data_IF_446563391528
#
_entry.id   IF_446563391528
#
_cell.length_a   1.000
_cell.length_b   1.000
_cell.length_c   1.000
_cell.angle_alpha   90.00
_cell.angle_beta   90.00
_cell.angle_gamma   90.00
#
_symmetry.space_group_name_H-M   'P 1'
#
loop_
_entity.id
_entity.type
_entity.pdbx_description
1 polymer ?
#
# COMPACT_ATOMS: atom_id res chain seq x y z
N UNK A 1 -10.82 1.76 9.11
CA UNK A 1 -10.65 1.29 9.52
C UNK A 1 -9.44 1.45 10.74
N UNK A 2 -8.33 2.04 10.46
CA UNK A 2 -7.23 2.63 11.20
C UNK A 2 -7.64 3.10 12.65
N UNK A 3 -8.43 3.75 12.56
CA UNK A 3 -8.78 4.90 13.37
C UNK A 3 -9.94 3.88 14.54
N UNK A 4 -10.40 2.77 13.85
CA UNK A 4 -11.63 2.10 14.45
C UNK A 4 -10.75 1.14 15.89
N UNK A 5 -9.06 0.07 15.01
CA UNK A 5 -8.41 -0.53 15.40
C UNK A 5 -7.43 0.27 16.49
N UNK A 6 -7.30 1.34 16.64
CA UNK A 6 -6.49 2.50 17.48
C UNK A 6 -6.31 1.52 18.87
N UNK A 7 -4.80 1.68 18.75
CA UNK A 7 -4.39 1.13 20.51
C UNK A 7 -4.97 -0.60 20.44
N UNK A 8 -5.02 -1.25 19.34
CA UNK A 8 -4.95 -2.79 19.26
C UNK A 8 -4.14 -3.26 17.74
N UNK A 9 -4.18 -2.52 16.95
CA UNK A 9 -3.67 -3.06 15.94
C UNK A 9 -2.45 -1.55 14.98
N UNK A 10 -1.51 -2.02 14.79
CA UNK A 10 -0.65 -0.75 14.35
C UNK A 10 -1.09 -1.08 12.76
N UNK A 11 -1.26 0.66 12.53
CA UNK A 11 -1.54 0.48 10.31
C UNK A 11 -0.63 1.32 9.55
N UNK A 12 0.26 0.47 8.67
CA UNK A 12 1.69 1.29 8.00
C UNK A 12 1.36 1.01 6.51
N UNK A 13 1.60 1.74 5.68
CA UNK A 13 1.45 2.38 4.16
C UNK A 13 2.84 2.13 3.84
N UNK A 14 3.19 1.17 2.61
CA UNK A 14 4.25 0.94 2.26
C UNK A 14 4.51 1.40 1.02
N UNK A 15 5.00 2.07 0.27
CA UNK A 15 4.81 3.16 -0.83
C UNK A 15 5.89 2.03 -1.93
N UNK A 16 5.43 1.82 -2.92
CA UNK A 16 6.45 0.87 -3.36
C UNK A 16 5.95 1.56 -5.15
N UNK A 17 7.01 1.09 -5.80
CA UNK A 17 7.19 1.21 -7.08
C UNK A 17 5.88 1.10 -7.74
N UNK A 18 5.79 2.40 -8.98
CA UNK A 18 4.32 2.53 -8.77
C UNK A 18 4.24 1.54 -10.33
N UNK A 19 2.75 1.15 -10.03
CA UNK A 19 2.36 0.29 -11.31
C UNK A 19 1.90 1.00 -12.66
N UNK A 20 1.93 2.30 -12.56
CA UNK A 20 1.50 3.05 -13.81
C UNK A 20 1.88 4.08 -13.84
N UNK A 21 3.61 4.28 -14.21
CA UNK A 21 4.02 5.41 -14.42
C UNK A 21 3.86 6.09 -15.59
N UNK A 22 3.94 7.20 -15.96
CA UNK A 22 3.78 7.56 -17.32
C UNK A 22 4.62 7.48 -18.74
N UNK A 23 5.82 7.10 -17.94
CA UNK A 23 7.15 7.02 -18.68
C UNK A 23 7.15 4.98 -19.30
N UNK A 24 6.04 4.37 -18.63
CA UNK A 24 6.24 2.71 -19.19
C UNK A 24 4.42 2.59 -19.79
N UNK A 25 3.74 2.64 -18.66
CA UNK A 25 2.38 2.10 -18.94
C UNK A 25 1.27 3.42 -18.35
N UNK A 26 0.56 4.08 -18.91
CA UNK A 26 -0.34 4.95 -18.32
C UNK A 26 -1.35 5.08 -18.55
N UNK A 27 -1.97 4.83 -16.89
CA UNK A 27 -3.74 4.42 -17.14
C UNK A 27 -4.66 5.35 -17.61
N UNK A 28 -5.33 5.47 -18.46
CA UNK A 28 -6.82 6.30 -18.85
C UNK A 28 -7.25 6.99 -17.54
N UNK A 29 -7.89 6.31 -16.46
CA UNK A 29 -8.10 7.18 -15.14
C UNK A 29 -6.50 7.72 -14.41
N UNK A 30 -5.65 7.32 -14.35
CA UNK A 30 -4.57 8.34 -13.89
C UNK A 30 -4.54 9.67 -14.85
N UNK A 31 -4.82 9.30 -16.03
CA UNK A 31 -4.86 10.95 -16.84
C UNK A 31 -6.24 11.71 -16.33
N UNK A 32 -7.41 11.07 -16.11
CA UNK A 32 -8.65 11.67 -15.73
C UNK A 32 -8.58 12.42 -14.32
N UNK A 33 -7.70 11.52 -13.47
CA UNK A 33 -7.55 12.02 -11.94
C UNK A 33 -6.47 12.75 -11.94
N UNK A 34 -5.26 13.22 -13.26
CA UNK A 34 -4.06 13.86 -13.48
C UNK A 34 -3.30 13.08 -12.37
N UNK A 35 -3.13 11.99 -11.99
CA UNK A 35 -2.22 11.05 -11.31
C UNK A 35 -1.05 10.75 -12.45
N UNK A 36 -0.65 11.46 -12.71
CA UNK A 36 0.73 11.56 -13.62
C UNK A 36 2.02 11.70 -13.02
N UNK A 37 2.38 10.38 -12.82
CA UNK A 37 4.15 10.45 -12.24
C UNK A 37 5.02 9.47 -12.90
N UNK A 38 6.21 10.15 -13.22
CA UNK A 38 6.70 9.67 -13.97
C UNK A 38 7.30 8.11 -13.09
N UNK A 39 7.99 7.32 -13.41
CA UNK A 39 8.89 6.45 -12.56
C UNK A 39 10.31 7.08 -11.58
N UNK A 40 10.26 6.93 -10.56
CA UNK A 40 11.33 8.04 -9.67
C UNK A 40 12.99 7.08 -10.33
N UNK A 41 13.84 8.07 -10.60
CA UNK A 41 15.31 7.74 -10.94
C UNK A 41 16.06 7.79 -9.47
N UNK A 42 15.65 7.96 -8.29
CA UNK A 42 16.10 8.37 -7.14
C UNK A 42 14.96 8.31 -5.94
N UNK A 43 15.88 8.34 -4.83
CA UNK A 43 15.24 8.21 -3.55
C UNK A 43 14.70 9.43 -3.15
N UNK A 44 14.99 10.64 -3.28
CA UNK A 44 14.33 12.24 -3.22
C UNK A 44 13.31 12.02 -4.44
N UNK A 45 13.57 12.03 -5.76
CA UNK A 45 12.01 11.78 -6.41
C UNK A 45 11.04 10.60 -6.23
N UNK A 46 11.41 9.33 -5.33
CA UNK A 46 10.44 8.56 -4.63
C UNK A 46 10.01 9.35 -3.64
N UNK A 47 11.19 10.06 -2.62
CA UNK A 47 10.23 10.38 -1.54
C UNK A 47 8.96 11.41 -1.93
N UNK A 48 9.36 11.99 -2.92
CA UNK A 48 8.42 13.35 -3.31
C UNK A 48 7.52 12.62 -3.84
N UNK A 49 7.03 11.47 -4.72
CA UNK A 49 5.99 11.12 -5.33
C UNK A 49 5.15 10.44 -4.09
N UNK A 50 5.49 9.40 -3.60
CA UNK A 50 5.38 8.92 -1.84
C UNK A 50 4.69 9.84 -1.14
N UNK A 51 5.26 11.06 -1.18
CA UNK A 51 4.46 11.76 0.01
C UNK A 51 3.57 13.04 -0.61
N UNK A 52 3.21 12.48 -2.27
CA UNK A 52 2.37 13.33 -3.14
C UNK A 52 0.63 12.44 -2.95
N UNK A 53 1.28 10.90 -3.27
CA UNK A 53 0.11 9.97 -3.21
C UNK A 53 0.01 9.96 -1.81
N UNK A 54 0.44 9.72 -0.61
CA UNK A 54 -0.20 9.97 1.08
C UNK A 54 -0.81 10.93 1.09
N UNK A 55 -1.14 12.25 0.78
CA UNK A 55 -1.41 13.47 0.70
C UNK A 55 -2.73 13.27 -0.18
N UNK A 56 -2.72 13.13 -1.38
CA UNK A 56 -3.65 13.40 -2.33
C UNK A 56 -4.70 11.80 -1.77
N UNK A 57 -4.20 10.45 -1.02
CA UNK A 57 -4.88 9.76 -0.62
C UNK A 57 -5.77 9.58 1.14
N UNK A 58 -4.81 11.27 1.60
CA UNK A 58 -5.53 11.40 2.73
C UNK A 58 -5.16 10.03 3.62
N UNK A 59 -4.24 9.41 3.44
CA UNK A 59 -3.36 8.53 4.71
C UNK A 59 -3.33 9.17 5.75
N UNK A 60 -3.82 8.58 6.82
CA UNK A 60 -3.72 9.06 8.34
C UNK A 60 -2.99 8.08 9.39
N UNK A 61 -2.61 7.43 8.87
CA UNK A 61 -1.20 6.69 9.75
C UNK A 61 -0.18 6.54 8.92
N UNK A 62 1.12 6.66 10.01
CA UNK A 62 2.06 6.30 9.80
C UNK A 62 2.50 5.74 7.91
N UNK A 63 3.19 6.28 7.10
CA UNK A 63 3.50 5.70 5.75
C UNK A 63 5.44 5.63 5.70
N UNK A 64 5.92 4.18 5.48
CA UNK A 64 7.26 4.49 5.24
C UNK A 64 6.95 4.53 3.89
N UNK A 65 8.47 4.16 2.83
CA UNK A 65 9.01 3.96 1.66
C UNK A 65 9.93 2.67 1.21
N UNK A 66 9.46 1.77 0.41
CA UNK A 66 10.01 1.18 -0.23
C UNK A 66 11.72 1.35 -0.32
N UNK A 67 12.87 0.51 -0.53
CA UNK A 67 14.07 0.96 -0.60
C UNK A 67 13.85 1.44 -1.89
N UNK A 68 15.40 2.08 -2.79
CA UNK A 68 15.00 2.29 -4.14
C UNK A 68 16.05 0.85 -5.08
N UNK A 69 16.20 -0.21 -4.11
CA UNK A 69 15.96 -1.67 -4.53
C UNK A 69 14.98 -2.32 -4.57
N UNK A 70 13.53 -1.91 -3.99
CA UNK A 70 12.38 -2.94 -4.50
C UNK A 70 12.30 -4.08 -3.40
N UNK A 71 13.28 -4.10 -1.93
CA UNK A 71 13.24 -4.97 -1.50
C UNK A 71 12.41 -5.93 -0.91
N UNK A 72 11.57 -4.49 -0.31
CA UNK A 72 10.13 -4.93 0.45
C UNK A 72 9.43 -5.53 -0.05
N UNK A 73 8.95 -4.81 -1.48
CA UNK A 73 8.40 -5.02 -2.80
C UNK A 73 8.38 -6.50 -3.02
N UNK A 74 9.19 -6.60 -3.58
CA UNK A 74 9.61 -8.29 -3.56
C UNK A 74 9.33 -9.27 -2.60
N UNK A 75 9.71 -9.08 -1.29
CA UNK A 75 9.71 -9.68 -0.22
C UNK A 75 8.23 -10.12 0.06
N UNK A 76 7.95 -8.82 -0.20
CA UNK A 76 6.06 -9.37 -0.44
C UNK A 76 5.22 -9.37 -1.40
N UNK A 77 5.56 -9.49 -2.12
CA UNK A 77 5.37 -9.67 -3.71
C UNK A 77 4.02 -8.65 -3.65
N UNK A 78 4.35 -7.25 -3.63
CA UNK A 78 3.57 -6.11 -3.24
C UNK A 78 2.67 -5.53 -4.22
N UNK A 79 3.38 -5.73 -5.41
CA UNK A 79 3.26 -5.07 -6.84
C UNK A 79 1.54 -5.96 -7.30
N UNK A 80 0.61 -5.16 -7.85
CA UNK A 80 0.68 -3.77 -7.66
C UNK A 80 0.21 -3.01 -6.69
N UNK A 81 -1.04 -3.71 -5.59
CA UNK A 81 -0.72 -3.36 -4.55
C UNK A 81 -1.05 -4.55 -3.78
N UNK A 82 -1.26 -4.50 -2.34
CA UNK A 82 -1.73 -5.64 -1.34
C UNK A 82 -1.82 -5.00 -0.22
N UNK A 83 -3.10 -5.85 0.80
CA UNK A 83 -3.03 -5.80 2.30
C UNK A 83 -2.05 -6.77 3.10
N UNK A 84 -1.63 -6.88 3.56
CA UNK A 84 -1.01 -8.01 4.44
C UNK A 84 -1.66 -7.46 5.96
N UNK A 85 -1.89 -8.59 7.10
CA UNK A 85 -2.36 -9.02 8.39
C UNK A 85 -1.11 -9.48 8.66
N UNK A 86 -0.19 -8.89 9.52
CA UNK A 86 1.22 -9.75 10.39
C UNK A 86 1.00 -9.73 11.94
N UNK A 87 1.31 -10.89 12.76
CA UNK A 87 1.24 -11.01 14.25
C UNK A 87 2.46 -11.91 14.28
N UNK A 88 2.99 -11.90 15.32
CA UNK A 88 4.30 -12.65 15.74
C UNK A 88 5.20 -12.95 14.53
N UNK A 89 5.88 -12.54 13.74
CA UNK A 89 6.59 -12.72 12.40
C UNK A 89 6.06 -13.51 11.51
N UNK A 90 4.71 -13.56 11.66
CA UNK A 90 3.66 -14.92 10.83
C UNK A 90 2.44 -13.74 10.18
N UNK A 91 2.27 -14.15 9.06
CA UNK A 91 1.50 -13.44 7.85
C UNK A 91 -0.19 -13.90 8.08
N UNK A 92 -0.74 -13.32 8.64
CA UNK A 92 -2.41 -13.92 8.89
C UNK A 92 -3.01 -13.90 7.90
N UNK A 93 -2.59 -12.70 6.76
CA UNK A 93 -3.51 -12.40 5.88
C UNK A 93 -2.74 -11.76 4.61
N UNK A 94 -2.82 -12.34 3.49
CA UNK A 94 -2.46 -11.54 2.27
C UNK A 94 -4.01 -11.53 1.50
N UNK A 95 -3.74 -10.53 0.56
CA UNK A 95 -4.81 -10.05 -0.12
C UNK A 95 -4.26 -10.67 -1.48
N UNK A 96 -5.48 -10.83 -2.25
CA UNK A 96 -4.98 -11.04 -3.71
C UNK A 96 -4.25 -9.58 -4.89
N UNK A 97 -3.76 -9.91 -5.92
CA UNK A 97 -3.89 -8.90 -6.58
C UNK A 97 -4.55 -7.96 -6.66
N UNK A 98 -3.73 -6.19 -6.17
CA UNK A 98 -4.71 -5.03 -7.06
C UNK A 98 -4.22 -5.03 -8.32
N UNK A 99 -5.96 -3.85 -8.72
CA UNK A 99 -6.74 -3.71 -7.87
C UNK A 99 -8.15 -4.38 -7.67
N UNK A 100 -8.39 -5.12 -8.38
CA UNK A 100 -9.04 -6.53 -8.14
C UNK A 100 -9.37 -7.13 -6.91
N UNK A 101 -8.30 -7.55 -6.25
CA UNK A 101 -7.99 -7.99 -4.94
C UNK A 101 -8.05 -6.94 -3.54
N UNK A 102 -7.94 -5.98 -3.83
CA UNK A 102 -7.98 -5.27 -3.02
C UNK A 102 -9.22 -4.68 -2.42
N UNK A 103 -9.49 -5.79 -1.07
CA UNK A 103 -10.96 -5.57 -0.54
C UNK A 103 -10.82 -5.30 0.55
N UNK A 104 -10.93 -3.98 1.37
CA UNK A 104 -10.34 -3.54 3.31
C UNK A 104 -11.91 -4.70 3.97
N UNK A 105 -13.08 -4.86 3.31
CA UNK A 105 -13.77 -5.84 4.07
C UNK A 105 -12.99 -7.07 4.02
N UNK A 106 -11.95 -8.10 3.63
CA UNK A 106 -11.87 -9.18 3.39
C UNK A 106 -10.24 -8.84 5.19
N UNK A 107 -9.61 -7.83 4.60
CA UNK A 107 -8.88 -7.47 5.80
C UNK A 107 -9.65 -7.44 7.33
N UNK A 108 -11.01 -6.72 7.38
CA UNK A 108 -11.71 -6.14 8.45
C UNK A 108 -12.06 -7.53 9.37
N UNK A 109 -12.29 -8.91 8.41
CA UNK A 109 -12.98 -10.14 8.71
C UNK A 109 -11.68 -10.71 9.12
N UNK A 110 -10.27 -10.49 8.68
CA UNK A 110 -9.11 -11.09 9.32
C UNK A 110 -8.57 -11.03 10.53
N UNK A 111 -8.55 -9.24 10.63
CA UNK A 111 -8.63 -8.80 11.74
C UNK A 111 -9.36 -9.46 12.95
N UNK A 112 -10.44 -9.04 12.77
CA UNK A 112 -12.21 -9.54 13.78
C UNK A 112 -11.23 -10.87 14.44
N UNK A 113 -11.42 -11.89 13.08
CA UNK A 113 -10.48 -13.09 13.71
C UNK A 113 -9.72 -13.43 14.32
N UNK A 114 -8.69 -12.35 14.10
CA UNK A 114 -7.20 -12.52 14.66
C UNK A 114 -7.64 -11.94 16.37
N UNK A 115 -8.48 -10.97 16.47
CA UNK A 115 -8.56 -10.32 17.80
C UNK A 115 -9.55 -10.86 19.26
N UNK A 116 -9.91 -12.15 18.44
CA UNK A 116 -10.73 -13.58 18.66
C UNK A 116 -12.16 -12.70 19.12
N UNK A 117 -12.75 -11.80 18.31
CA UNK A 117 -14.30 -10.96 18.35
C UNK A 117 -14.68 -11.61 17.05
N UNK A 118 -15.41 -12.29 17.02
CA UNK A 118 -16.04 -13.01 15.63
C UNK A 118 -17.33 -12.23 15.05
#
# INVERSE_FOLDING_TARGET
MAEQYKGKVDFYAVYILEAHPTDVWEMQSNVQDKVLFRSPRDEEERVSVAGACVRRLGIKFPAVIDGFDNQVETAYTGWPDRMYLIADGRVLYKSKPGPFGFHPKDLATALQKALGNP
#
